data_IF_418451639516
#
_entry.id   IF_418451639516
#
_cell.length_a   1.000
_cell.length_b   1.000
_cell.length_c   1.000
_cell.angle_alpha   90.00
_cell.angle_beta   90.00
_cell.angle_gamma   90.00
#
_symmetry.space_group_name_H-M   'P 1'
#
loop_
_entity.id
_entity.type
_entity.pdbx_description
1 polymer ?
#
# COMPACT_ATOMS: atom_id res chain seq x y z
N UNK A 1 1.37 -25.79 -19.74
CA UNK A 1 1.07 -25.21 -18.83
C UNK A 1 1.21 -26.45 -17.62
N UNK A 2 1.50 -27.76 -17.64
CA UNK A 2 1.80 -28.40 -16.31
C UNK A 2 2.34 -28.40 -15.71
N UNK A 3 3.31 -27.67 -15.53
CA UNK A 3 4.59 -27.83 -14.70
C UNK A 3 5.22 -26.13 -14.26
N UNK A 4 3.79 -25.32 -13.79
CA UNK A 4 4.40 -23.85 -13.12
C UNK A 4 5.19 -23.97 -11.66
N UNK A 5 4.83 -24.69 -10.89
CA UNK A 5 6.11 -24.97 -10.06
C UNK A 5 7.88 -24.80 -10.45
N UNK A 6 8.08 -25.52 -12.00
CA UNK A 6 9.34 -25.42 -12.56
C UNK A 6 9.92 -23.91 -12.95
N UNK A 7 9.07 -23.30 -12.85
CA UNK A 7 9.19 -21.58 -13.54
C UNK A 7 9.79 -20.73 -12.40
N UNK A 8 9.53 -21.34 -11.32
CA UNK A 8 10.07 -20.76 -10.08
C UNK A 8 11.37 -20.61 -9.72
N UNK A 9 11.66 -22.24 -9.80
CA UNK A 9 13.05 -22.48 -9.52
C UNK A 9 14.15 -22.38 -10.30
N UNK A 10 13.82 -22.52 -11.73
CA UNK A 10 14.32 -22.01 -12.64
C UNK A 10 15.41 -20.25 -13.43
N UNK A 11 16.31 -20.64 -13.07
CA UNK A 11 17.55 -19.57 -14.26
C UNK A 11 16.86 -18.65 -15.25
N UNK A 12 16.71 -17.70 -15.97
CA UNK A 12 16.15 -17.09 -17.20
C UNK A 12 17.08 -17.87 -18.28
N UNK A 13 18.43 -18.76 -17.80
CA UNK A 13 18.83 -19.16 -19.03
C UNK A 13 18.62 -20.69 -18.95
N UNK A 14 18.08 -21.40 -18.05
CA UNK A 14 17.31 -22.97 -18.49
C UNK A 14 15.87 -22.86 -18.62
N UNK A 15 15.31 -21.59 -18.41
CA UNK A 15 13.78 -21.22 -19.55
C UNK A 15 13.99 -21.19 -20.37
N UNK A 16 14.95 -20.23 -20.99
CA UNK A 16 15.40 -19.71 -22.49
C UNK A 16 15.57 -21.24 -23.16
N UNK A 17 16.58 -22.01 -22.96
CA UNK A 17 17.26 -23.52 -23.30
C UNK A 17 15.85 -24.26 -23.17
N UNK A 18 14.87 -24.91 -22.11
CA UNK A 18 13.89 -25.76 -22.15
C UNK A 18 12.61 -24.84 -22.93
N UNK A 19 12.81 -23.68 -23.73
CA UNK A 19 12.00 -23.37 -24.71
C UNK A 19 12.75 -23.43 -26.31
N UNK A 20 13.73 -23.75 -26.12
CA UNK A 20 14.54 -23.39 -27.29
C UNK A 20 14.60 -21.54 -28.06
N UNK A 21 14.62 -20.86 -27.33
CA UNK A 21 14.77 -19.37 -27.37
C UNK A 21 15.55 -18.50 -27.05
N UNK A 22 15.90 -16.98 -26.89
CA UNK A 22 17.41 -16.73 -26.42
C UNK A 22 16.71 -16.31 -25.00
N UNK A 23 17.60 -15.71 -24.11
CA UNK A 23 17.09 -15.52 -23.09
C UNK A 23 16.39 -13.57 -23.31
N UNK A 24 16.46 -13.47 -24.26
CA UNK A 24 16.55 -11.90 -24.98
C UNK A 24 15.24 -11.92 -25.35
N UNK A 25 14.52 -13.38 -25.58
CA UNK A 25 13.11 -13.56 -26.37
C UNK A 25 12.07 -13.63 -24.98
N UNK A 26 12.93 -14.52 -24.06
CA UNK A 26 12.08 -14.40 -22.94
C UNK A 26 11.87 -13.09 -22.00
N UNK A 27 12.99 -12.20 -22.23
CA UNK A 27 12.73 -10.69 -21.72
C UNK A 27 11.44 -10.02 -22.01
N UNK A 28 11.86 -9.95 -23.42
CA UNK A 28 10.38 -9.21 -24.64
C UNK A 28 8.97 -10.37 -24.26
N UNK A 29 9.06 -11.43 -24.17
CA UNK A 29 7.56 -12.06 -23.54
C UNK A 29 7.12 -11.61 -22.36
N UNK A 30 8.14 -11.27 -21.43
CA UNK A 30 7.44 -10.93 -20.13
C UNK A 30 7.67 -9.40 -20.39
N UNK A 31 7.94 -8.98 -21.00
CA UNK A 31 7.43 -7.28 -21.60
C UNK A 31 6.13 -7.19 -22.25
N UNK A 32 5.85 -8.02 -23.16
CA UNK A 32 4.88 -8.61 -23.95
C UNK A 32 3.23 -8.53 -23.23
N UNK A 33 4.05 -9.47 -22.25
CA UNK A 33 2.85 -9.92 -21.21
C UNK A 33 2.54 -8.68 -20.19
N UNK A 34 3.19 -7.66 -20.04
CA UNK A 34 2.96 -6.32 -19.45
C UNK A 34 4.18 -6.43 -18.29
N UNK A 35 5.16 -7.49 -18.12
CA UNK A 35 5.76 -7.59 -16.54
C UNK A 35 7.35 -6.79 -17.49
N UNK A 36 8.35 -6.03 -16.30
CA UNK A 36 9.53 -5.63 -16.36
C UNK A 36 10.43 -6.44 -16.61
N UNK A 37 10.24 -8.01 -17.09
CA UNK A 37 11.17 -9.19 -16.71
C UNK A 37 10.58 -10.51 -15.72
N UNK A 38 11.46 -11.31 -16.24
CA UNK A 38 10.94 -12.92 -15.28
C UNK A 38 10.79 -12.62 -13.97
N UNK A 39 11.49 -11.86 -13.38
CA UNK A 39 11.17 -11.70 -12.03
C UNK A 39 9.95 -10.84 -11.54
N UNK A 40 9.79 -10.23 -12.15
CA UNK A 40 8.07 -9.58 -12.06
C UNK A 40 7.30 -10.41 -12.47
N UNK A 41 7.66 -11.01 -14.18
CA UNK A 41 6.13 -12.42 -14.19
C UNK A 41 6.02 -13.65 -12.94
N UNK A 42 7.50 -14.20 -12.39
CA UNK A 42 7.55 -14.86 -11.31
C UNK A 42 6.58 -14.65 -9.81
N UNK A 43 6.57 -13.20 -10.32
CA UNK A 43 6.21 -13.07 -8.84
C UNK A 43 4.61 -13.01 -9.17
N UNK A 44 3.99 -12.01 -9.93
CA UNK A 44 2.90 -12.25 -10.21
C UNK A 44 2.40 -13.86 -10.45
N UNK A 45 2.44 -14.56 -11.16
CA UNK A 45 2.09 -16.13 -11.28
C UNK A 45 2.44 -16.69 -9.53
N UNK A 46 3.26 -16.26 -8.82
CA UNK A 46 3.50 -17.17 -7.55
C UNK A 46 2.09 -16.31 -6.72
N UNK A 47 2.19 -15.10 -6.63
CA UNK A 47 0.61 -14.38 -6.15
C UNK A 47 -0.76 -15.32 -6.59
N UNK A 48 -0.19 -15.29 -7.99
CA UNK A 48 -1.79 -16.12 -8.90
C UNK A 48 -2.53 -17.61 -8.67
N UNK A 49 -1.14 -18.11 -7.85
CA UNK A 49 -1.00 -19.73 -7.90
C UNK A 49 -1.28 -20.32 -6.49
N UNK A 50 -0.69 -19.28 -5.54
CA UNK A 50 -1.20 -19.81 -4.07
C UNK A 50 -2.63 -18.86 -3.99
N UNK A 51 -3.28 -18.52 -4.94
CA UNK A 51 -4.86 -17.91 -4.73
C UNK A 51 -5.79 -19.09 -5.65
N UNK A 52 -5.10 -19.83 -6.18
CA UNK A 52 -5.74 -21.09 -7.23
C UNK A 52 -5.40 -22.30 -6.38
N UNK A 53 -4.57 -22.25 -4.89
CA UNK A 53 -4.52 -23.84 -4.37
C UNK A 53 -5.69 -24.08 -3.81
N UNK A 54 -6.78 -23.71 -3.67
CA UNK A 54 -7.83 -23.38 -2.95
C UNK A 54 -9.30 -23.31 -3.71
N UNK A 55 -10.05 -23.71 -4.72
CA UNK A 55 -11.26 -24.59 -5.08
C UNK A 55 -11.13 -24.99 -6.29
N UNK A 56 -11.77 -25.97 -6.74
CA UNK A 56 -12.39 -26.78 -7.38
C UNK A 56 -13.81 -26.22 -8.22
N UNK A 57 -14.26 -25.24 -7.53
CA UNK A 57 -15.69 -24.48 -7.96
C UNK A 57 -15.97 -23.13 -8.47
N UNK A 58 -15.71 -23.21 -9.61
CA UNK A 58 -15.66 -21.65 -10.22
C UNK A 58 -17.29 -21.44 -9.94
N UNK A 59 -18.26 -21.32 -9.27
CA UNK A 59 -19.18 -20.68 -9.37
C UNK A 59 -19.92 -20.72 -7.68
N UNK A 60 -18.57 -20.18 -6.38
CA UNK A 60 -19.04 -19.56 -5.85
C UNK A 60 -18.13 -18.48 -4.85
N UNK A 61 -18.74 -17.34 -4.87
CA UNK A 61 -18.01 -16.15 -4.57
C UNK A 61 -17.50 -16.68 -3.05
N UNK A 62 -16.32 -16.67 -2.60
CA UNK A 62 -15.34 -17.35 -1.67
C UNK A 62 -15.02 -16.23 -0.85
N UNK A 63 -15.65 -15.79 0.48
CA UNK A 63 -14.19 -14.93 0.93
C UNK A 63 -13.34 -15.98 1.74
N UNK A 64 -11.95 -15.40 0.99
CA UNK A 64 -10.81 -16.07 1.40
C UNK A 64 -10.59 -16.27 3.03
N UNK A 65 -10.90 -15.66 3.44
CA UNK A 65 -11.33 -15.31 5.32
C UNK A 65 -12.04 -16.11 5.74
N UNK A 66 -13.16 -16.18 5.33
CA UNK A 66 -14.48 -16.33 6.25
C UNK A 66 -14.58 -17.98 5.32
N UNK A 67 -14.62 -19.37 6.66
CA UNK A 67 -14.99 -20.29 5.93
C UNK A 67 -15.44 -20.63 6.79
N UNK A 68 -16.77 -21.68 6.96
CA UNK A 68 -17.95 -22.39 8.11
C UNK A 68 -16.89 -23.17 7.94
N UNK A 69 -17.29 -23.71 9.53
CA UNK A 69 -16.87 -24.79 10.07
C UNK A 69 -15.25 -25.21 10.66
N UNK A 70 -14.49 -23.73 10.31
CA UNK A 70 -13.08 -23.43 10.72
C UNK A 70 -13.30 -23.67 12.70
N UNK A 71 -12.18 -24.09 12.89
CA UNK A 71 -12.25 -24.52 14.49
C UNK A 71 -11.54 -22.72 15.20
N UNK A 72 -11.68 -22.37 16.18
CA UNK A 72 -11.42 -21.18 16.71
C UNK A 72 -9.72 -20.94 16.81
N UNK A 73 -9.20 -22.23 16.96
CA UNK A 73 -7.45 -22.01 16.54
C UNK A 73 -7.02 -21.85 15.36
N UNK A 74 -7.77 -22.33 14.29
CA UNK A 74 -6.88 -22.55 12.99
C UNK A 74 -7.66 -20.97 12.47
N UNK A 75 -8.51 -20.29 13.28
CA UNK A 75 -8.87 -18.82 12.78
C UNK A 75 -7.89 -17.87 13.23
N UNK A 76 -7.58 -18.27 14.76
CA UNK A 76 -6.95 -17.54 14.75
C UNK A 76 -5.24 -17.19 14.46
N UNK A 77 -4.95 -18.56 14.18
CA UNK A 77 -3.54 -18.95 13.19
C UNK A 77 -3.00 -18.43 11.91
N UNK A 78 -4.79 -18.32 10.86
CA UNK A 78 -5.15 -17.62 10.16
C UNK A 78 -4.70 -16.26 10.34
N UNK A 79 -5.19 -15.41 10.43
CA UNK A 79 -5.13 -13.99 10.87
C UNK A 79 -3.71 -13.67 11.22
N UNK A 80 -3.57 -14.53 12.44
CA UNK A 80 -1.76 -14.06 12.60
C UNK A 80 -0.92 -14.21 11.58
N UNK A 81 -0.98 -15.42 10.98
CA UNK A 81 -0.36 -16.08 9.83
C UNK A 81 -0.69 -15.23 8.12
N UNK A 82 -1.62 -14.52 7.92
CA UNK A 82 -1.94 -13.70 7.31
C UNK A 82 -1.22 -12.18 7.41
N UNK A 83 -1.61 -11.91 8.54
CA UNK A 83 -1.15 -10.22 9.06
C UNK A 83 0.62 -10.29 9.08
N UNK A 84 0.97 -11.17 9.43
CA UNK A 84 2.62 -11.25 9.70
C UNK A 84 3.55 -11.77 8.31
N UNK A 85 2.66 -12.16 7.68
CA UNK A 85 3.10 -12.59 6.00
C UNK A 85 2.75 -10.68 5.26
N UNK A 86 1.40 -10.56 5.29
CA UNK A 86 1.42 -9.43 4.58
C UNK A 86 2.55 -8.04 5.33
N UNK A 87 2.96 -8.19 6.02
CA UNK A 87 4.04 -7.23 6.80
C UNK A 87 5.09 -7.21 6.17
N UNK A 88 5.68 -9.01 6.34
CA UNK A 88 7.08 -8.86 5.80
C UNK A 88 6.91 -9.11 4.32
N UNK A 89 5.90 -9.81 3.54
CA UNK A 89 5.97 -9.04 1.85
C UNK A 89 6.41 -7.39 1.60
N UNK A 90 5.32 -6.87 2.06
CA UNK A 90 5.04 -5.33 1.78
C UNK A 90 6.67 -4.93 2.12
N UNK A 91 7.64 -5.31 3.36
CA UNK A 91 8.78 -4.48 3.72
C UNK A 91 9.84 -5.21 2.82
N UNK A 92 9.65 -6.42 2.12
CA UNK A 92 10.72 -6.76 1.29
C UNK A 92 10.59 -6.30 0.08
N UNK A 93 9.29 -5.48 -0.51
CA UNK A 93 9.36 -4.67 -1.94
C UNK A 93 9.46 -2.89 -1.56
N UNK A 94 9.77 -2.57 -0.44
CA UNK A 94 10.37 -1.45 -0.30
C UNK A 94 11.13 -0.77 -0.99
N UNK A 95 11.91 0.04 -1.68
CA UNK A 95 12.51 1.14 -1.70
C UNK A 95 13.06 2.42 -1.23
N UNK A 96 14.12 1.77 -0.52
CA UNK A 96 14.89 2.62 0.22
C UNK A 96 15.17 4.13 0.21
N UNK A 97 15.20 4.09 -1.05
CA UNK A 97 16.06 5.91 -2.05
C UNK A 97 14.58 6.24 -2.11
N UNK A 98 13.35 5.96 -2.80
CA UNK A 98 12.10 6.34 -2.80
C UNK A 98 11.71 7.06 -1.48
N UNK A 99 11.75 6.08 -0.54
CA UNK A 99 11.14 6.32 0.66
C UNK A 99 12.05 7.15 1.25
N UNK A 100 13.26 7.28 0.75
CA UNK A 100 13.81 8.61 1.66
C UNK A 100 13.60 9.99 0.71
N UNK A 101 13.58 10.28 -0.59
CA UNK A 101 12.64 11.46 -1.42
C UNK A 101 11.58 11.74 -0.71
N UNK A 102 10.49 10.90 -0.26
CA UNK A 102 9.04 11.26 -0.18
C UNK A 102 9.37 11.63 1.23
N UNK A 103 9.79 10.96 2.40
CA UNK A 103 10.42 11.91 3.46
C UNK A 103 10.68 13.25 3.20
N UNK A 104 11.07 13.70 2.48
CA UNK A 104 11.91 14.87 1.96
C UNK A 104 10.86 15.92 1.55
N UNK A 105 10.09 15.13 0.78
CA UNK A 105 8.94 15.98 -0.07
C UNK A 105 7.69 15.98 1.34
N UNK A 106 7.36 15.50 1.81
CA UNK A 106 6.80 15.34 3.42
C UNK A 106 7.19 16.77 4.71
N UNK A 107 8.53 16.42 4.52
CA UNK A 107 9.09 17.60 5.35
C UNK A 107 9.42 18.94 4.75
N UNK A 108 8.77 18.86 3.65
CA UNK A 108 9.01 20.75 2.90
C UNK A 108 7.56 20.48 2.39
N UNK A 109 6.60 20.10 2.98
CA UNK A 109 5.26 20.55 2.65
C UNK A 109 4.62 21.42 3.64
N UNK A 110 4.14 22.29 3.19
CA UNK A 110 3.46 23.08 4.28
C UNK A 110 2.16 22.96 4.35
N UNK A 111 1.06 21.76 4.37
CA UNK A 111 0.24 21.03 4.82
C UNK A 111 0.37 19.31 3.44
N UNK A 112 0.10 18.66 4.60
CA UNK A 112 -0.05 17.12 4.71
C UNK A 112 -1.51 16.70 4.40
N UNK A 113 -2.11 16.89 2.88
CA UNK A 113 -3.20 16.46 2.60
C UNK A 113 -3.84 14.93 3.09
N UNK A 114 -4.52 13.97 3.50
CA UNK A 114 -4.69 12.78 3.74
C UNK A 114 -5.88 12.48 2.96
N UNK A 115 -5.87 11.73 2.44
CA UNK A 115 -7.41 11.18 0.97
C UNK A 115 -7.42 9.79 1.44
N UNK A 116 -8.24 9.20 2.08
CA UNK A 116 -8.76 7.41 1.65
C UNK A 116 -10.21 7.41 2.12
N UNK A 117 -11.12 6.43 1.81
CA UNK A 117 -12.24 5.77 2.08
C UNK A 117 -12.33 4.66 2.57
N UNK A 118 -13.54 4.21 3.30
CA UNK A 118 -13.52 2.68 3.75
C UNK A 118 -12.60 2.86 4.72
N UNK A 119 -12.15 1.45 5.12
CA UNK A 119 -10.86 0.79 5.33
C UNK A 119 -9.50 1.30 5.46
N UNK A 120 -9.13 2.21 3.86
CA UNK A 120 -7.99 2.96 3.72
C UNK A 120 -7.74 4.40 4.60
N UNK A 121 -9.44 4.98 4.91
CA UNK A 121 -9.94 6.18 5.64
C UNK A 121 -9.35 5.82 6.80
N UNK A 122 -9.41 4.62 7.59
CA UNK A 122 -8.83 4.37 8.80
C UNK A 122 -7.45 4.55 8.75
N UNK A 123 -6.82 3.93 7.98
CA UNK A 123 -5.38 3.96 7.71
C UNK A 123 -4.62 5.70 7.55
N UNK A 124 -5.77 6.79 6.89
CA UNK A 124 -5.21 7.82 6.87
C UNK A 124 -5.11 8.85 8.07
N UNK A 125 -6.52 8.43 8.85
CA UNK A 125 -7.12 8.87 10.19
C UNK A 125 -5.60 8.57 10.81
N UNK A 126 -5.40 7.20 11.20
CA UNK A 126 -4.07 6.63 11.73
C UNK A 126 -3.04 7.99 11.71
N UNK A 127 -2.17 8.34 10.38
CA UNK A 127 -1.86 9.00 9.92
C UNK A 127 -1.43 10.62 10.28
N UNK A 128 -2.96 10.54 10.04
CA UNK A 128 -3.42 12.63 10.55
C UNK A 128 -3.04 12.44 12.48
N UNK A 129 -3.56 11.13 12.81
CA UNK A 129 -3.31 11.99 14.61
C UNK A 129 -2.11 11.46 15.03
N UNK A 130 -1.16 10.58 13.95
CA UNK A 130 0.45 10.79 14.47
C UNK A 130 0.92 12.25 14.08
N UNK A 131 0.95 12.79 12.71
CA UNK A 131 1.08 14.22 12.43
C UNK A 131 0.64 15.04 13.15
N UNK A 132 -0.35 14.92 13.95
CA UNK A 132 -1.19 16.17 14.73
C UNK A 132 -0.05 16.17 16.13
N UNK A 133 0.12 14.87 16.41
CA UNK A 133 0.93 14.98 17.48
C UNK A 133 2.56 15.65 17.92
N UNK A 134 3.05 15.46 16.32
CA UNK A 134 4.03 16.31 16.50
C UNK A 134 3.98 17.42 15.68
N UNK A 135 3.14 18.30 15.70
CA UNK A 135 2.38 19.72 15.38
C UNK A 135 2.89 19.76 13.86
N UNK A 136 3.16 18.51 12.97
CA UNK A 136 2.69 18.83 11.29
C UNK A 136 1.35 19.25 11.08
N UNK A 137 1.25 20.27 10.43
CA UNK A 137 0.04 20.69 9.68
C UNK A 137 -0.43 19.96 8.69
N UNK A 138 -1.66 19.00 9.08
CA UNK A 138 -2.17 18.28 8.51
C UNK A 138 -3.64 18.00 8.22
N UNK A 139 -4.43 17.39 7.29
CA UNK A 139 -5.96 17.86 7.44
C UNK A 139 -6.32 16.13 6.55
N UNK A 140 -7.42 15.88 7.45
CA UNK A 140 -7.81 14.70 7.08
C UNK A 140 -9.47 14.66 7.36
N UNK A 141 -10.39 13.73 6.45
CA UNK A 141 -11.84 13.75 6.75
C UNK A 141 -12.49 12.43 6.69
N UNK A 142 -13.25 12.08 7.41
CA UNK A 142 -14.27 10.81 6.77
C UNK A 142 -15.32 11.40 5.53
N UNK A 143 -15.22 12.17 5.83
CA UNK A 143 -16.39 13.31 4.80
C UNK A 143 -16.22 13.23 3.37
N UNK A 144 -16.65 12.60 1.88
CA UNK A 144 -16.10 12.49 0.82
C UNK A 144 -16.79 14.31 -0.01
N UNK A 145 -17.53 14.83 0.85
CA UNK A 145 -17.67 16.18 0.36
C UNK A 145 -16.66 17.01 0.67
N UNK A 146 -16.09 16.88 1.77
CA UNK A 146 -15.05 17.57 2.33
C UNK A 146 -13.64 17.32 1.90
N UNK A 147 -13.11 15.97 1.91
CA UNK A 147 -12.29 15.04 0.88
C UNK A 147 -11.91 16.55 -0.47
N UNK A 148 -12.50 16.17 -1.32
CA UNK A 148 -13.17 16.81 -2.47
C UNK A 148 -12.90 18.41 -2.37
N UNK A 149 -13.53 19.09 -0.78
CA UNK A 149 -13.26 20.80 -0.54
C UNK A 149 -11.61 20.48 -0.69
N UNK A 150 -11.16 19.87 0.06
CA UNK A 150 -9.41 19.99 0.37
C UNK A 150 -9.01 19.91 -1.12
N UNK A 151 -9.14 18.85 -1.78
CA UNK A 151 -8.49 18.55 -3.15
C UNK A 151 -8.63 19.66 -3.63
N UNK A 152 -9.66 20.15 -3.90
CA UNK A 152 -9.88 22.21 -4.55
C UNK A 152 -8.89 22.76 -4.58
N UNK A 153 -8.68 22.82 -2.58
CA UNK A 153 -7.60 24.06 -2.52
C UNK A 153 -6.42 23.73 -2.27
N UNK A 154 -5.63 22.24 -2.67
CA UNK A 154 -4.18 21.71 -3.02
C UNK A 154 -3.34 22.89 -3.53
N UNK A 155 -2.30 23.17 -2.96
CA UNK A 155 -1.42 23.92 -3.67
C UNK A 155 -0.02 23.28 -3.65
N UNK A 156 0.89 23.80 -4.77
CA UNK A 156 2.28 23.05 -4.75
C UNK A 156 3.01 23.65 -3.77
N UNK A 157 2.49 24.22 -3.02
CA UNK A 157 3.44 23.81 -1.60
C UNK A 157 2.94 22.66 -0.77
N UNK A 158 1.94 21.76 -0.42
CA UNK A 158 1.82 20.72 -0.15
C UNK A 158 1.54 19.31 -0.56
N UNK A 159 1.62 18.29 0.12
CA UNK A 159 1.37 17.04 -0.26
C UNK A 159 0.14 16.24 0.22
N UNK A 160 -0.40 15.68 -1.32
CA UNK A 160 -1.72 14.88 -1.20
C UNK A 160 -1.39 13.72 -0.71
N UNK A 161 -1.60 12.63 -0.01
CA UNK A 161 -1.26 11.40 0.14
C UNK A 161 -2.89 10.29 0.08
N UNK A 162 -2.13 9.40 -0.74
CA UNK A 162 -3.85 9.54 -1.33
C UNK A 162 -3.95 7.42 -0.97
N UNK A 163 -4.95 6.76 -0.31
CA UNK A 163 -4.57 5.62 0.32
C UNK A 163 -5.57 5.18 -0.28
N UNK A 164 -5.18 3.90 -1.11
CA UNK A 164 -6.25 2.81 -2.14
C UNK A 164 -6.06 1.87 -1.93
N UNK A 165 -6.44 1.02 -1.76
CA UNK A 165 -5.56 -0.43 -1.89
C UNK A 165 -5.65 -1.41 -3.12
N UNK A 166 -7.00 -0.90 -3.88
CA UNK A 166 -7.31 -1.27 -5.14
C UNK A 166 -6.31 -0.35 -6.18
N UNK A 167 -6.26 0.97 -5.93
CA UNK A 167 -5.67 1.92 -6.98
C UNK A 167 -7.14 2.60 -7.93
N UNK A 168 -8.36 2.45 -7.78
CA UNK A 168 -8.99 2.30 -8.40
C UNK A 168 -10.14 2.96 -8.33
N UNK A 169 -9.97 3.67 -6.83
CA UNK A 169 -11.58 4.16 -6.28
C UNK A 169 -12.02 5.51 -6.83
N UNK A 170 -12.92 5.30 -7.33
CA UNK A 170 -13.47 6.44 -8.03
C UNK A 170 -12.90 8.52 -7.26
N UNK A 171 -13.65 7.93 -5.84
CA UNK A 171 -13.20 9.60 -5.22
C UNK A 171 -11.63 9.96 -4.94
N UNK A 172 -10.97 8.82 -4.83
CA UNK A 172 -9.75 9.12 -4.61
C UNK A 172 -8.68 9.62 -6.35
N UNK A 173 -9.08 8.99 -7.13
CA UNK A 173 -8.85 9.73 -8.84
C UNK A 173 -9.09 10.87 -8.73
N UNK A 174 -10.37 11.05 -8.57
CA UNK A 174 -11.04 12.55 -9.01
C UNK A 174 -10.24 13.33 -7.88
N UNK A 175 -9.67 13.22 -6.77
CA UNK A 175 -8.92 14.05 -5.64
C UNK A 175 -7.26 13.84 -6.50
N UNK A 176 -6.90 12.88 -7.08
CA UNK A 176 -5.75 12.79 -8.15
C UNK A 176 -5.24 13.98 -8.97
N UNK A 177 -6.98 14.10 -9.84
CA UNK A 177 -7.07 15.12 -10.75
C UNK A 177 -7.11 16.30 -10.58
N UNK A 178 -7.64 16.71 -9.24
CA UNK A 178 -7.49 17.90 -8.64
C UNK A 178 -6.09 18.44 -8.30
N UNK A 179 -5.45 17.55 -7.19
CA UNK A 179 -3.77 17.36 -7.11
C UNK A 179 -3.03 18.20 -8.31
N UNK A 180 -3.04 16.97 -9.10
CA UNK A 180 -2.36 16.97 -10.76
C UNK A 180 -2.79 18.42 -11.09
N UNK A 181 -3.71 18.79 -10.97
CA UNK A 181 -4.08 20.45 -12.00
C UNK A 181 -3.69 21.64 -10.78
N UNK A 182 -3.61 21.51 -9.94
CA UNK A 182 -3.12 22.24 -8.74
C UNK A 182 -1.57 21.85 -8.60
N UNK A 183 -0.54 21.28 -9.51
CA UNK A 183 0.55 20.48 -9.34
C UNK A 183 0.95 20.83 -8.22
N UNK A 184 0.36 19.87 -7.12
CA UNK A 184 0.14 19.46 -6.10
C UNK A 184 1.14 18.29 -5.86
N UNK A 185 2.39 18.04 -5.04
CA UNK A 185 3.12 16.38 -5.14
C UNK A 185 2.40 15.91 -4.72
N UNK A 186 2.50 14.34 -5.08
CA UNK A 186 1.02 12.86 -5.14
C UNK A 186 1.42 12.31 -4.83
N UNK A 187 1.49 11.42 -3.41
CA UNK A 187 1.71 10.13 -2.92
C UNK A 187 0.76 8.95 -3.01
N UNK A 188 0.70 8.16 -4.03
CA UNK A 188 -0.16 6.90 -3.56
C UNK A 188 0.21 5.61 -2.66
N UNK A 189 -0.58 4.81 -1.92
CA UNK A 189 -0.20 3.74 -0.78
C UNK A 189 -1.49 2.87 -1.38
N UNK A 190 -0.77 1.50 -2.18
CA UNK A 190 -1.67 0.87 -2.91
C UNK A 190 -0.97 -0.46 -2.85
N UNK A 191 -1.84 -1.28 -3.62
CA UNK A 191 -1.21 -2.55 -3.81
C UNK A 191 -0.32 -2.80 -5.11
N UNK A 192 0.50 -3.73 -4.57
CA UNK A 192 1.68 -4.30 -5.70
C UNK A 192 1.05 -4.05 -7.20
N UNK A 193 0.33 -3.44 -7.98
CA UNK A 193 -0.33 -3.55 -9.31
C UNK A 193 -0.36 -2.39 -10.17
N UNK A 194 -0.04 -2.41 -11.49
CA UNK A 194 -0.69 -1.19 -12.17
C UNK A 194 -2.05 -0.62 -12.01
N UNK A 195 -2.38 0.54 -11.82
CA UNK A 195 -3.45 1.36 -11.46
C UNK A 195 -3.63 2.05 -11.86
N UNK A 196 -4.43 3.09 -12.26
CA UNK A 196 -4.41 4.66 -12.77
C UNK A 196 -4.01 5.41 -11.35
N UNK A 197 -4.48 4.77 -10.40
CA UNK A 197 -3.66 6.16 -9.20
C UNK A 197 -1.92 5.62 -9.41
N UNK A 198 -1.39 4.48 -9.52
CA UNK A 198 -0.12 4.26 -9.69
C UNK A 198 0.34 5.43 -10.93
N UNK A 199 -0.22 5.20 -11.38
CA UNK A 199 -0.16 5.91 -12.91
C UNK A 199 -0.03 7.28 -13.10
N UNK A 200 -0.97 7.72 -12.26
CA UNK A 200 -0.91 9.25 -12.39
C UNK A 200 0.08 9.97 -10.84
N UNK A 201 0.31 9.46 -9.90
CA UNK A 201 0.74 9.64 -8.61
C UNK A 201 1.97 10.23 -9.00
N UNK A 202 2.86 10.86 -8.89
CA UNK A 202 4.28 11.51 -8.69
C UNK A 202 5.28 10.21 -7.54
N UNK A 203 4.75 10.02 -6.38
CA UNK A 203 5.32 8.71 -5.74
C UNK A 203 4.05 7.84 -5.77
N UNK A 204 5.01 6.29 -5.66
CA UNK A 204 3.89 5.30 -5.45
C UNK A 204 4.84 4.31 -3.88
N UNK A 205 4.26 4.53 -3.03
CA UNK A 205 4.64 3.35 -1.89
C UNK A 205 3.69 1.94 -2.41
N UNK A 206 4.29 0.58 -2.65
CA UNK A 206 3.88 -0.69 -2.73
C UNK A 206 3.51 -1.20 -1.77
N UNK A 207 1.67 -2.18 -0.95
CA UNK A 207 1.94 -3.16 -0.10
C UNK A 207 1.69 -4.57 -0.94
N UNK A 208 2.14 -5.48 -0.26
CA UNK A 208 2.23 -6.80 -0.77
C UNK A 208 0.94 -7.42 0.49
N UNK A 209 -0.06 -8.27 0.04
CA UNK A 209 -0.82 -9.03 0.86
C UNK A 209 -1.30 -9.83 0.20
N UNK A 210 -1.49 -11.01 0.81
CA UNK A 210 -2.40 -12.33 0.40
C UNK A 210 -3.91 -12.35 0.08
N UNK A 211 -4.48 -10.92 0.17
CA UNK A 211 -5.92 -10.94 -0.18
C UNK A 211 -6.13 -11.16 -1.35
N UNK A 212 -7.05 -11.28 -1.76
CA UNK A 212 -7.95 -11.38 -3.21
C UNK A 212 -8.98 -10.04 -3.03
N UNK A 213 -9.50 -9.80 -4.17
CA UNK A 213 -10.37 -8.55 -4.66
C UNK A 213 -11.60 -8.55 -4.51
N UNK A 214 -12.22 -9.81 -3.96
CA UNK A 214 -13.46 -9.89 -2.67
C UNK A 214 -12.54 -10.35 -1.11
N UNK A 215 -12.67 -9.05 -0.75
CA UNK A 215 -12.42 -9.36 1.26
C UNK A 215 -13.72 -9.19 1.85
N UNK A 216 -13.70 -9.97 2.68
CA UNK A 216 -14.44 -9.94 3.91
C UNK A 216 -14.56 -8.53 4.95
N UNK A 217 -13.31 -7.75 4.85
CA UNK A 217 -12.68 -6.36 5.80
C UNK A 217 -11.27 -6.08 5.76
N UNK A 218 -10.04 -5.69 4.80
CA UNK A 218 -9.30 -5.48 4.60
C UNK A 218 -8.74 -5.52 5.76
N UNK A 219 -8.41 -6.79 5.61
CA UNK A 219 -8.19 -7.44 7.56
C UNK A 219 -6.13 -7.04 6.98
N UNK A 220 -5.76 -7.77 6.27
CA UNK A 220 -3.93 -7.95 5.88
C UNK A 220 -3.48 -6.69 5.51
N UNK A 221 -4.32 -6.27 4.71
CA UNK A 221 -3.97 -5.12 3.56
C UNK A 221 -4.08 -3.64 4.66
N UNK A 222 -5.00 -3.77 5.55
CA UNK A 222 -5.25 -2.30 6.38
C UNK A 222 -3.71 -2.50 7.31
N UNK A 223 -3.55 -3.81 7.60
CA UNK A 223 -1.95 -4.20 8.57
C UNK A 223 -0.91 -3.58 7.89
N UNK A 224 -0.53 -3.80 6.50
CA UNK A 224 0.37 -3.71 5.91
C UNK A 224 0.38 -1.67 5.22
N UNK A 225 -0.62 -1.57 5.21
CA UNK A 225 -0.92 0.43 5.10
C UNK A 225 -0.41 0.63 6.15
N UNK A 226 -0.76 0.28 7.25
CA UNK A 226 -0.60 1.08 8.89
C UNK A 226 1.03 0.82 8.95
N UNK A 227 1.98 -0.70 8.33
CA UNK A 227 3.03 -0.44 8.66
C UNK A 227 3.47 0.06 8.03
N UNK A 228 3.32 1.18 7.01
CA UNK A 228 3.88 2.33 5.78
C UNK A 228 3.72 2.95 6.16
N UNK A 229 2.55 3.42 7.04
CA UNK A 229 2.39 4.90 7.77
C UNK A 229 3.45 5.14 9.21
N UNK A 230 3.36 3.82 9.77
CA UNK A 230 4.52 3.54 11.27
C UNK A 230 6.05 4.30 10.43
N UNK A 231 5.93 3.60 9.53
CA UNK A 231 7.68 3.42 8.87
C UNK A 231 7.94 4.97 8.46
N UNK A 232 7.04 5.50 7.73
CA UNK A 232 6.41 7.00 7.19
C UNK A 232 6.98 8.32 8.46
N UNK A 233 5.57 7.77 9.59
CA UNK A 233 5.96 8.61 10.78
C UNK A 233 7.11 8.53 11.51
N UNK A 234 7.74 7.32 11.24
CA UNK A 234 9.11 7.32 12.41
C UNK A 234 10.60 7.73 11.87
N UNK A 235 10.31 7.47 10.12
CA UNK A 235 11.80 7.88 9.52
C UNK A 235 11.50 9.87 9.84
N UNK A 236 10.52 10.24 9.50
CA UNK A 236 10.38 11.33 9.53
C UNK A 236 10.32 12.09 10.87
N UNK A 237 9.95 11.37 12.41
CA UNK A 237 10.47 11.93 13.48
C UNK A 237 11.61 11.79 13.78
N UNK A 238 12.72 10.44 13.35
CA UNK A 238 13.81 10.46 13.61
C UNK A 238 14.45 11.59 13.05
N UNK A 239 14.20 11.77 11.66
CA UNK A 239 15.18 13.20 11.05
C UNK A 239 15.00 14.36 11.96
N UNK A 240 13.93 15.12 12.62
CA UNK A 240 13.49 16.18 13.21
C UNK A 240 13.61 16.13 14.87
N UNK A 241 13.95 14.79 15.47
CA UNK A 241 13.95 14.49 16.41
C UNK A 241 13.94 15.68 17.69
N UNK A 242 14.78 16.84 17.82
CA UNK A 242 14.78 17.52 18.38
C UNK A 242 13.79 18.70 19.03
N UNK A 243 12.85 18.58 17.52
CA UNK A 243 11.96 19.65 17.37
C UNK A 243 10.72 19.14 17.87
N UNK A 244 10.92 17.37 17.58
CA UNK A 244 9.64 16.17 17.15
C UNK A 244 9.42 15.97 18.95
N UNK A 245 10.71 15.54 19.61
CA UNK A 245 10.46 15.12 21.31
C UNK A 245 9.68 16.20 22.17
N UNK A 246 10.29 17.51 22.06
CA UNK A 246 9.25 18.58 22.24
C UNK A 246 7.56 18.53 22.66
N UNK A 247 7.33 18.36 21.36
CA UNK A 247 6.25 18.28 20.62
C UNK A 247 5.48 17.00 21.11
N UNK A 248 5.87 15.77 21.04
CA UNK A 248 5.33 14.75 21.87
C UNK A 248 5.03 14.98 23.06
N UNK A 249 6.70 15.23 24.01
CA UNK A 249 6.15 15.48 25.47
C UNK A 249 5.09 16.40 25.92
N UNK A 250 4.79 17.73 25.10
CA UNK A 250 3.56 18.60 25.36
C UNK A 250 2.38 17.71 25.07
N UNK A 251 1.82 16.95 23.99
CA UNK A 251 1.13 16.27 23.51
C UNK A 251 0.75 15.52 24.43
N UNK A 252 1.47 14.70 25.15
CA UNK A 252 1.68 13.62 26.05
C UNK A 252 0.96 13.91 27.55
N UNK A 253 1.55 15.03 28.23
CA UNK A 253 1.55 16.31 28.94
C UNK A 253 0.00 16.54 28.83
N UNK A 254 -0.59 16.87 27.62
CA UNK A 254 -1.98 17.49 27.66
C UNK A 254 -3.06 16.32 28.14
N UNK A 255 -2.44 15.35 27.43
CA UNK A 255 -3.64 14.04 27.27
C UNK A 255 -3.72 13.01 28.99
N UNK A 256 -2.43 13.58 29.41
CA UNK A 256 -2.42 13.09 31.06
C UNK A 256 -3.17 13.47 32.10
N UNK A 257 -3.30 14.68 31.90
CA UNK A 257 -4.14 15.39 32.81
C UNK A 257 -5.95 14.55 32.59
N UNK A 258 -5.92 13.85 31.64
CA UNK A 258 -7.78 13.66 31.65
C UNK A 258 -7.48 11.91 31.80
N UNK A 259 -6.25 10.84 32.36
CA UNK A 259 -6.32 9.92 32.78
C UNK A 259 -6.45 9.98 34.28
N UNK A 260 -7.70 10.44 34.88
CA UNK A 260 -7.77 9.63 36.88
C UNK A 260 -8.50 9.09 36.68
#
# INVERSE_FOLDING_TARGET
>A
LNNIENIFSKPIARLAEEAGVSQVTWIRFCKALGFNGLKDLKKSLFLELNNTKNDDNPETLVFSDIRENNSIETICNTIKNTAVKAIEDTMKIIDYNKLSEIIKVIERADCVYLFGVGASGIVADDLYRKLLRIKKNSCFSYDAHTQLTYGANLTPKDIAILFSYSGTTTEILEILALAKAANCPTLAITKFAKSPLVEGADYSIHISTPEVDLRSGAMSSRLAQLTIVDTLFTIFASRNYTTIEKNLEQSYAACKTHKK
#
